data_IF_305818808250
#
_entry.id   IF_305818808250
#
_cell.length_a   1.000
_cell.length_b   1.000
_cell.length_c   1.000
_cell.angle_alpha   90.00
_cell.angle_beta   90.00
_cell.angle_gamma   90.00
#
_symmetry.space_group_name_H-M   'P 1'
#
loop_
_entity.id
_entity.type
_entity.pdbx_description
1 polymer ?
#
# COMPACT_ATOMS: atom_id res chain seq x y z
N UNK A 1 -18.59 -27.32 25.07
CA UNK A 1 -18.32 -27.61 23.65
C UNK A 1 -17.97 -26.21 23.03
N UNK A 2 -19.50 -25.10 23.50
CA UNK A 2 -19.69 -24.42 22.74
C UNK A 2 -18.66 -23.00 22.51
N UNK A 3 -17.48 -23.08 23.66
CA UNK A 3 -16.34 -22.18 23.53
C UNK A 3 -14.95 -22.80 22.47
N UNK A 4 -14.74 -24.36 21.84
CA UNK A 4 -14.34 -24.45 21.55
C UNK A 4 -14.68 -24.68 19.78
N UNK A 5 -16.33 -24.60 19.77
CA UNK A 5 -16.83 -24.09 18.56
C UNK A 5 -16.53 -23.05 17.95
N UNK A 6 -16.52 -21.75 18.75
CA UNK A 6 -16.41 -20.47 18.45
C UNK A 6 -15.02 -20.31 18.41
N UNK A 7 -14.30 -20.70 18.92
CA UNK A 7 -12.61 -20.50 18.57
C UNK A 7 -12.33 -21.39 17.08
N UNK A 8 -13.16 -22.68 16.93
CA UNK A 8 -12.71 -22.91 15.78
C UNK A 8 -13.57 -22.85 14.55
N UNK A 9 -14.35 -21.66 14.94
CA UNK A 9 -14.85 -21.18 13.59
C UNK A 9 -14.28 -19.27 13.48
N UNK A 10 -13.46 -18.94 14.46
CA UNK A 10 -12.51 -18.10 14.69
C UNK A 10 -11.26 -17.97 13.98
N UNK A 11 -10.62 -19.49 14.92
CA UNK A 11 -9.29 -19.76 13.31
C UNK A 11 -9.66 -19.44 11.97
N UNK A 12 -10.62 -20.41 11.48
CA UNK A 12 -11.27 -20.39 10.17
C UNK A 12 -11.27 -19.23 9.48
N UNK A 13 -12.14 -18.13 10.37
CA UNK A 13 -12.69 -16.81 9.72
C UNK A 13 -10.96 -15.92 9.64
N UNK A 14 -10.06 -16.50 10.53
CA UNK A 14 -8.87 -15.51 10.65
C UNK A 14 -7.94 -16.42 8.92
N UNK A 15 -8.05 -18.01 8.96
CA UNK A 15 -7.41 -18.35 8.00
C UNK A 15 -7.82 -17.88 6.53
N UNK A 16 -8.92 -17.80 6.96
CA UNK A 16 -9.76 -17.13 5.44
C UNK A 16 -9.43 -15.91 5.08
N UNK A 17 -9.15 -14.95 6.21
CA UNK A 17 -8.98 -13.26 5.60
C UNK A 17 -7.25 -13.33 5.48
N UNK A 18 -6.64 -14.05 6.24
CA UNK A 18 -5.06 -13.85 5.80
C UNK A 18 -4.94 -14.14 4.65
N UNK A 19 -5.28 -15.44 4.05
CA UNK A 19 -5.31 -16.37 2.43
C UNK A 19 -5.89 -15.02 1.91
N UNK A 20 -6.96 -14.30 1.78
CA UNK A 20 -7.62 -13.30 0.54
C UNK A 20 -6.56 -11.98 1.02
N UNK A 21 -5.92 -11.76 1.83
CA UNK A 21 -5.02 -10.45 2.16
C UNK A 21 -3.69 -11.00 1.45
N UNK A 22 -3.41 -11.80 1.48
CA UNK A 22 -2.24 -12.15 1.08
C UNK A 22 -2.32 -12.08 -0.93
N UNK A 23 -3.58 -12.69 -1.06
CA UNK A 23 -3.76 -12.98 -2.85
C UNK A 23 -4.01 -11.30 -3.09
N UNK A 24 -4.46 -10.58 -2.46
CA UNK A 24 -4.80 -9.23 -2.31
C UNK A 24 -3.11 -8.24 -3.20
N UNK A 25 -2.29 -8.93 -1.85
CA UNK A 25 -1.07 -8.08 -1.58
C UNK A 25 -0.14 -8.79 -2.64
N UNK A 26 -0.40 -9.61 -3.38
CA UNK A 26 1.04 -10.57 -3.73
C UNK A 26 1.44 -9.81 -4.96
N UNK A 27 0.89 -9.08 -5.84
CA UNK A 27 0.88 -8.51 -6.90
C UNK A 27 1.62 -7.01 -6.59
N UNK A 28 2.36 -6.57 -7.51
CA UNK A 28 2.96 -5.28 -7.89
C UNK A 28 4.67 -5.25 -6.63
N UNK A 29 5.44 -4.76 -7.64
CA UNK A 29 6.11 -4.18 -6.91
C UNK A 29 6.98 -2.80 -7.53
N UNK A 30 7.49 -1.87 -6.59
CA UNK A 30 7.95 -0.52 -7.48
C UNK A 30 9.16 -1.11 -7.97
N UNK A 31 9.14 -0.47 -9.04
CA UNK A 31 10.03 -0.17 -10.11
C UNK A 31 11.50 0.11 -9.97
N UNK A 32 12.82 -0.21 -10.29
CA UNK A 32 13.57 0.90 -9.80
C UNK A 32 14.39 1.49 -11.16
N UNK A 33 14.78 3.03 -11.14
CA UNK A 33 14.70 3.51 -12.25
C UNK A 33 16.28 3.89 -11.74
N UNK A 34 17.20 3.63 -12.94
CA UNK A 34 18.66 3.79 -12.86
C UNK A 34 19.24 5.05 -12.22
N UNK A 35 19.57 5.16 -11.45
CA UNK A 35 20.16 6.50 -10.63
C UNK A 35 19.44 7.22 -9.92
N UNK A 36 18.39 6.99 -9.21
CA UNK A 36 17.00 7.04 -8.23
C UNK A 36 17.33 5.60 -7.27
N UNK A 37 17.05 6.03 -5.96
CA UNK A 37 17.57 5.52 -5.11
C UNK A 37 15.88 4.61 -4.36
N UNK A 38 14.72 5.56 -4.64
CA UNK A 38 13.41 5.20 -4.39
C UNK A 38 12.84 4.39 -5.64
N UNK A 39 11.74 4.00 -5.75
CA UNK A 39 10.73 3.11 -6.97
C UNK A 39 9.80 3.91 -7.34
N UNK A 40 9.35 3.62 -8.22
CA UNK A 40 8.39 4.20 -9.10
C UNK A 40 7.53 2.97 -9.18
N UNK A 41 6.15 3.91 -9.38
CA UNK A 41 5.01 2.38 -8.78
C UNK A 41 3.97 2.47 -10.57
N UNK A 42 3.99 1.39 -10.96
CA UNK A 42 2.79 1.62 -12.15
C UNK A 42 1.48 0.91 -11.45
N UNK A 43 0.25 1.26 -11.88
CA UNK A 43 -0.71 1.03 -11.64
C UNK A 43 -1.35 -0.55 -12.21
N UNK A 44 -0.83 -1.17 -13.27
CA UNK A 44 -1.12 -2.34 -13.96
C UNK A 44 -0.21 -3.59 -13.31
N UNK A 45 0.70 -3.46 -11.88
CA UNK A 45 1.68 -4.02 -11.86
C UNK A 45 0.56 -4.52 -10.38
N UNK A 46 -0.27 -3.71 -9.71
CA UNK A 46 -1.13 -4.24 -8.63
C UNK A 46 -2.48 -5.18 -9.45
N UNK A 47 -2.87 -6.03 -8.08
CA UNK A 47 -4.08 -6.61 -8.61
C UNK A 47 -5.14 -5.77 -9.13
N UNK A 48 -6.39 -6.71 -9.61
CA UNK A 48 -7.59 -6.08 -10.00
C UNK A 48 -8.46 -5.74 -9.15
N UNK A 49 -8.17 -5.97 -7.88
CA UNK A 49 -9.48 -5.27 -7.00
C UNK A 49 -8.38 -4.01 -6.54
N UNK A 50 -7.46 -3.68 -6.23
CA UNK A 50 -6.81 -2.34 -6.17
C UNK A 50 -7.01 -1.33 -7.22
N UNK A 51 -7.15 -1.97 -8.27
CA UNK A 51 -7.19 -0.93 -10.05
C UNK A 51 -9.05 -0.78 -9.98
N UNK A 52 -9.96 -1.46 -9.26
CA UNK A 52 -10.92 -1.39 -9.16
C UNK A 52 -11.73 -0.06 -8.53
N UNK A 53 -10.46 -0.94 -6.97
CA UNK A 53 -11.00 0.14 -5.77
C UNK A 53 -10.66 1.91 -6.14
N UNK A 54 -9.40 2.17 -7.20
CA UNK A 54 -8.87 3.08 -7.11
C UNK A 54 -9.39 3.98 -8.71
N UNK A 55 -9.85 3.30 -9.22
CA UNK A 55 -10.47 3.62 -10.98
C UNK A 55 -11.94 4.12 -10.26
N UNK A 56 -12.91 3.57 -8.90
CA UNK A 56 -13.56 4.37 -8.99
C UNK A 56 -14.16 6.10 -8.50
N UNK A 57 -14.01 6.93 -9.23
CA UNK A 57 -14.04 8.17 -9.37
C UNK A 57 -14.41 8.76 -8.15
N UNK A 58 -15.67 8.18 -7.58
CA UNK A 58 -16.19 9.18 -6.40
C UNK A 58 -15.28 8.74 -4.90
N UNK A 59 -14.66 7.47 -4.87
CA UNK A 59 -13.82 6.95 -3.56
C UNK A 59 -12.94 7.66 -4.23
N UNK A 60 -12.06 7.76 -5.30
CA UNK A 60 -11.02 8.44 -5.49
C UNK A 60 -10.79 9.88 -5.25
N UNK A 61 -11.93 10.91 -5.66
CA UNK A 61 -12.14 12.16 -5.03
C UNK A 61 -12.07 12.56 -3.35
N UNK A 62 -12.71 11.64 -3.11
CA UNK A 62 -12.59 11.78 -1.45
C UNK A 62 -11.60 11.41 -1.42
N UNK A 63 -10.81 10.36 -1.74
CA UNK A 63 -9.14 10.07 -1.22
C UNK A 63 -8.16 11.00 -1.52
N UNK A 64 -8.74 11.53 -2.69
CA UNK A 64 -7.51 12.79 -3.42
C UNK A 64 -7.95 13.71 -2.30
N UNK A 65 -8.91 14.06 -1.70
CA UNK A 65 -9.09 15.03 -0.96
C UNK A 65 -8.37 15.30 0.48
N UNK A 66 -7.81 14.23 0.70
CA UNK A 66 -7.48 13.51 1.82
C UNK A 66 -5.76 13.88 1.72
N UNK A 67 -5.31 13.41 0.37
CA UNK A 67 -3.46 13.29 0.02
C UNK A 67 -3.56 14.74 -0.45
N UNK A 68 -4.63 15.73 -1.22
CA UNK A 68 -4.01 17.56 -1.20
C UNK A 68 -3.92 18.12 -0.41
N UNK A 69 -4.53 17.78 0.98
CA UNK A 69 -4.51 18.31 2.46
C UNK A 69 -3.56 17.79 2.95
N UNK A 70 -2.74 16.59 2.69
CA UNK A 70 -1.47 15.99 2.94
C UNK A 70 -0.38 17.26 3.50
N UNK A 71 0.34 17.19 4.09
CA UNK A 71 1.55 17.61 3.88
C UNK A 71 2.37 16.94 3.28
N UNK A 72 2.09 15.78 2.96
CA UNK A 72 3.74 14.83 2.38
C UNK A 72 4.56 15.72 1.09
N UNK A 73 3.38 15.90 0.05
CA UNK A 73 4.01 16.46 -0.48
C UNK A 73 4.69 17.98 -1.00
N UNK A 74 4.01 18.83 0.21
CA UNK A 74 4.10 20.30 1.18
C UNK A 74 5.98 20.02 1.09
N UNK A 75 5.89 19.20 2.44
CA UNK A 75 7.15 18.75 3.35
C UNK A 75 8.53 18.54 2.32
N UNK A 76 8.31 17.47 1.21
CA UNK A 76 8.88 17.17 0.13
C UNK A 76 10.00 18.30 -0.20
N UNK A 77 9.50 19.50 -0.68
CA UNK A 77 10.27 20.79 -1.15
C UNK A 77 11.16 21.50 -0.06
N UNK A 78 10.47 20.97 1.04
CA UNK A 78 11.40 21.36 2.66
C UNK A 78 12.44 20.56 3.27
N UNK A 79 11.88 19.28 3.20
CA UNK A 79 13.24 18.45 3.45
C UNK A 79 13.98 17.82 2.64
N UNK A 80 14.18 18.24 1.23
CA UNK A 80 14.97 17.76 0.15
C UNK A 80 15.04 19.06 -0.45
N UNK A 81 16.16 20.20 -0.28
CA UNK A 81 16.87 21.35 -0.80
C UNK A 81 17.20 21.39 -2.31
N UNK A 82 18.16 19.80 -2.46
CA UNK A 82 18.65 19.57 -3.89
C UNK A 82 18.00 18.41 -4.86
N UNK A 83 18.19 18.26 -6.05
CA UNK A 83 17.91 17.21 -6.14
C UNK A 83 18.57 15.67 -6.21
N UNK A 84 19.73 16.56 -5.79
CA UNK A 84 21.04 14.65 -5.55
C UNK A 84 20.58 14.67 -4.20
N UNK A 85 20.24 15.16 -3.16
CA UNK A 85 19.55 14.88 -2.02
C UNK A 85 18.00 13.96 -1.99
N UNK A 86 17.43 14.38 -3.35
CA UNK A 86 16.00 13.68 -3.41
C UNK A 86 16.20 12.37 -4.35
N UNK A 87 17.32 12.59 -5.04
CA UNK A 87 17.28 11.10 -5.80
C UNK A 87 18.15 9.94 -5.00
N UNK A 88 19.06 10.32 -3.68
CA UNK A 88 19.47 9.49 -2.81
C UNK A 88 18.43 8.99 -1.34
N UNK A 89 17.72 9.71 -1.48
CA UNK A 89 16.48 9.99 -0.56
C UNK A 89 15.46 8.53 -0.94
N UNK A 90 15.02 8.30 0.45
CA UNK A 90 13.98 6.74 0.90
C UNK A 90 12.53 7.70 0.55
N UNK A 91 11.64 7.83 -0.14
CA UNK A 91 10.66 8.04 -0.45
C UNK A 91 9.76 7.33 -0.12
N UNK A 92 8.72 8.06 0.45
CA UNK A 92 7.48 7.19 0.96
C UNK A 92 6.84 6.70 -0.67
N UNK A 93 5.68 5.67 -0.93
CA UNK A 93 5.30 5.72 -2.31
C UNK A 93 3.95 6.42 -2.45
N UNK A 94 3.35 7.34 -1.81
CA UNK A 94 2.75 8.48 -1.81
C UNK A 94 3.94 9.52 -2.29
N UNK A 95 5.02 10.05 -1.70
CA UNK A 95 5.72 10.60 -2.27
C UNK A 95 6.23 10.85 -3.66
N UNK A 96 6.48 9.50 -3.98
CA UNK A 96 7.27 9.26 -5.41
C UNK A 96 6.10 8.58 -6.38
N UNK A 97 4.91 8.62 -6.19
CA UNK A 97 3.58 8.51 -7.09
C UNK A 97 2.94 9.84 -7.33
N UNK A 98 2.97 10.78 -6.31
CA UNK A 98 1.56 11.64 -6.27
C UNK A 98 2.11 13.03 -6.69
N UNK A 99 3.77 13.25 -5.69
CA UNK A 99 4.42 14.66 -5.62
C UNK A 99 5.29 15.12 -6.91
N UNK A 100 5.50 14.06 -7.42
CA UNK A 100 6.53 14.02 -8.85
C UNK A 100 5.83 13.68 -10.04
N UNK A 101 6.12 14.03 -11.16
CA UNK A 101 5.74 13.28 -12.44
C UNK A 101 7.15 11.91 -12.78
N UNK A 102 6.25 10.95 -13.49
CA UNK A 102 7.10 10.02 -13.62
C UNK A 102 8.18 9.84 -14.86
N UNK A 103 9.63 9.40 -14.10
CA UNK A 103 10.96 9.81 -15.00
C UNK A 103 10.65 9.68 -16.54
N UNK A 104 9.47 8.83 -17.06
CA UNK A 104 9.54 8.63 -18.28
C UNK A 104 8.94 10.14 -19.23
N UNK A 105 8.38 10.81 -18.48
CA UNK A 105 8.04 12.28 -18.85
C UNK A 105 9.23 13.07 -19.14
N UNK A 106 10.09 13.14 -18.39
CA UNK A 106 11.59 13.47 -19.16
C UNK A 106 11.55 15.25 -18.77
N UNK A 107 11.02 15.72 -18.27
CA UNK A 107 10.55 17.12 -17.69
C UNK A 107 11.64 17.56 -16.82
N UNK A 108 13.02 18.40 -17.05
CA UNK A 108 13.76 18.70 -16.35
C UNK A 108 13.03 19.68 -15.09
N UNK A 109 13.91 18.52 -13.94
CA UNK A 109 13.34 19.12 -12.38
C UNK A 109 14.20 20.32 -12.07
N UNK A 110 13.78 21.38 -11.94
CA UNK A 110 14.18 22.92 -11.36
C UNK A 110 14.57 22.70 -10.14
N UNK A 111 13.58 22.39 -9.07
CA UNK A 111 13.25 21.73 -7.33
C UNK A 111 12.96 20.61 -7.21
N UNK A 112 13.09 20.18 -6.20
CA UNK A 112 12.80 18.64 -5.92
C UNK A 112 10.96 18.28 -5.70
N UNK A 113 10.07 19.55 -5.91
CA UNK A 113 8.59 19.51 -6.35
C UNK A 113 8.32 20.55 -7.31
N UNK A 114 9.36 21.30 -7.77
CA UNK A 114 8.82 21.87 -9.69
C UNK A 114 9.91 21.15 -10.75
N UNK A 115 8.98 21.59 -11.72
CA UNK A 115 9.82 21.07 -12.84
C UNK A 115 9.25 21.73 -14.18
N UNK A 116 10.13 21.83 -14.73
CA UNK A 116 9.82 22.80 -16.04
C UNK A 116 9.22 22.42 -16.78
N UNK A 117 7.81 22.90 -16.92
CA UNK A 117 6.36 21.93 -18.00
C UNK A 117 6.48 22.41 -19.50
N UNK A 118 7.43 23.81 -19.68
CA UNK A 118 7.88 24.62 -20.97
C UNK A 118 8.64 23.34 -22.22
N UNK A 119 9.04 22.18 -21.40
CA UNK A 119 9.81 20.78 -22.44
C UNK A 119 8.21 20.04 -22.63
N UNK A 120 8.25 19.41 -24.24
CA UNK A 120 7.20 18.52 -24.59
C UNK A 120 7.77 17.57 -23.95
N UNK A 121 6.87 16.98 -23.07
CA UNK A 121 6.75 15.21 -22.69
C UNK A 121 7.60 14.19 -23.42
N UNK A 122 8.44 13.43 -23.17
CA UNK A 122 9.41 12.74 -23.81
C UNK A 122 8.22 11.38 -24.59
N UNK A 123 7.39 10.98 -23.01
CA UNK A 123 6.55 10.08 -23.12
C UNK A 123 5.08 10.33 -23.70
N UNK A 124 4.60 9.36 -24.24
CA UNK A 124 2.99 9.58 -24.87
C UNK A 124 1.88 9.39 -23.66
N UNK A 125 2.64 9.01 -22.50
CA UNK A 125 1.82 9.04 -21.39
C UNK A 125 0.79 9.79 -20.87
N UNK A 126 0.10 9.67 -20.74
CA UNK A 126 -1.13 10.31 -20.38
C UNK A 126 -1.04 10.75 -18.98
N UNK A 127 -0.31 10.30 -17.73
CA UNK A 127 0.19 11.28 -16.63
C UNK A 127 1.13 11.98 -17.06
N UNK A 128 2.06 12.05 -17.92
CA UNK A 128 2.71 13.42 -18.24
C UNK A 128 2.06 14.98 -18.12
N UNK A 129 0.62 14.57 -19.40
CA UNK A 129 -0.29 15.44 -19.10
C UNK A 129 -1.21 15.76 -18.23
N UNK A 130 -1.18 14.93 -17.11
CA UNK A 130 -2.18 15.07 -16.22
C UNK A 130 -1.39 15.93 -14.80
N UNK A 131 -0.02 15.94 -14.83
CA UNK A 131 0.84 16.68 -13.88
C UNK A 131 0.57 18.73 -14.04
N UNK A 132 0.65 18.67 -13.36
CA UNK A 132 1.00 20.26 -12.82
C UNK A 132 1.84 20.62 -11.64
N UNK A 133 2.63 22.23 -11.45
CA UNK A 133 3.25 22.34 -10.97
C UNK A 133 2.62 23.00 -9.57
N UNK A 134 1.42 23.00 -9.34
CA UNK A 134 0.38 23.57 -8.42
C UNK A 134 0.23 22.64 -7.59
N UNK A 135 0.09 23.11 -6.14
CA UNK A 135 0.07 22.47 -5.19
C UNK A 135 -0.99 21.42 -5.07
N UNK A 136 -2.51 21.62 -5.47
CA UNK A 136 -3.78 21.24 -5.41
C UNK A 136 -4.03 20.21 -6.53
N UNK A 137 -2.98 20.21 -7.11
CA UNK A 137 -3.02 19.05 -9.04
C UNK A 137 -2.25 18.33 -8.60
N UNK A 138 -0.86 18.43 -8.66
CA UNK A 138 0.79 17.59 -8.88
C UNK A 138 0.14 16.84 -9.81
N UNK A 139 0.66 15.75 -9.37
CA UNK A 139 -0.28 14.39 -10.10
C UNK A 139 -0.96 13.71 -9.41
N UNK A 140 -1.82 13.76 -8.60
CA UNK A 140 -3.02 13.42 -7.98
C UNK A 140 -4.41 13.03 -8.61
N UNK A 141 -4.09 13.31 -10.13
CA UNK A 141 -5.27 12.52 -10.94
C UNK A 141 -4.07 11.11 -11.80
N UNK A 142 -3.09 11.14 -11.40
CA UNK A 142 -2.35 10.35 -12.35
C UNK A 142 -2.62 8.95 -11.75
N UNK A 143 -2.34 7.80 -12.56
CA UNK A 143 -2.16 6.17 -12.07
C UNK A 143 -1.06 6.04 -11.57
N UNK A 144 0.25 6.77 -12.08
CA UNK A 144 1.18 6.85 -10.48
C UNK A 144 1.12 7.04 -9.65
N UNK A 145 -0.14 7.70 -9.42
CA UNK A 145 -0.47 8.18 -7.34
C UNK A 145 -1.11 6.95 -7.53
N UNK A 146 -2.16 6.53 -7.73
CA UNK A 146 -3.22 5.59 -7.59
C UNK A 146 -2.21 4.17 -7.04
N UNK A 147 -1.26 4.25 -7.85
CA UNK A 147 -0.04 3.26 -7.76
C UNK A 147 0.52 3.35 -6.74
N UNK A 148 0.98 4.18 -6.35
CA UNK A 148 2.05 5.15 -4.91
C UNK A 148 0.67 4.52 -3.73
N UNK A 149 -0.28 4.82 -3.98
CA UNK A 149 -1.66 4.59 -2.85
C UNK A 149 -1.61 2.90 -2.39
N UNK A 150 -1.99 2.53 -3.77
CA UNK A 150 -1.95 0.73 -3.50
C UNK A 150 -1.06 0.41 -2.80
N UNK A 151 0.54 0.97 -3.44
CA UNK A 151 1.64 -0.03 -2.33
C UNK A 151 1.48 1.10 -1.29
N UNK A 152 0.87 1.93 -0.96
CA UNK A 152 1.06 2.18 0.32
C UNK A 152 -0.36 0.91 1.50
N UNK A 153 -1.47 0.99 0.64
CA UNK A 153 -2.34 0.04 1.39
C UNK A 153 -1.45 -1.25 1.62
N UNK A 154 -0.78 -1.55 0.54
CA UNK A 154 -0.52 -3.35 0.67
C UNK A 154 0.53 -3.07 2.04
N UNK A 155 1.51 -1.93 2.02
CA UNK A 155 2.74 -2.28 2.90
C UNK A 155 1.63 -2.53 4.43
N UNK A 156 0.50 -1.10 4.88
CA UNK A 156 -0.64 -1.22 5.90
C UNK A 156 -1.25 -2.95 6.25
N UNK A 157 -1.68 -3.24 4.68
CA UNK A 157 -2.19 -4.90 4.84
C UNK A 157 -1.36 -5.96 5.22
N UNK A 158 0.04 -5.69 5.13
CA UNK A 158 0.55 -6.79 5.21
C UNK A 158 1.18 -6.77 6.67
N UNK A 159 1.07 -5.53 7.25
CA UNK A 159 1.18 -5.67 8.56
C UNK A 159 0.33 -5.83 9.19
N UNK A 160 -1.13 -5.72 9.07
CA UNK A 160 -2.51 -6.40 8.93
C UNK A 160 -2.27 -8.01 9.61
N UNK A 161 -2.04 -8.14 8.23
CA UNK A 161 -1.72 -9.85 8.08
C UNK A 161 -0.55 -10.39 9.13
N UNK A 162 0.21 -9.47 9.49
CA UNK A 162 1.60 -10.01 10.47
C UNK A 162 0.64 -10.14 11.30
N UNK A 163 -0.02 -9.69 11.96
CA UNK A 163 -0.40 -9.33 13.42
C UNK A 163 -1.62 -10.90 13.44
N UNK A 164 -2.24 -10.55 12.66
CA UNK A 164 -3.62 -11.54 12.61
C UNK A 164 -3.02 -13.01 12.67
N UNK A 165 -1.80 -13.30 11.60
CA UNK A 165 -1.06 -14.85 12.01
C UNK A 165 -0.44 -14.73 13.10
N UNK A 166 -0.31 -13.84 14.23
CA UNK A 166 0.35 -13.84 15.81
C UNK A 166 -0.30 -14.65 16.05
N UNK A 167 -2.21 -13.59 16.00
CA UNK A 167 -3.30 -13.87 16.53
C UNK A 167 -3.65 -15.42 16.62
N UNK A 168 -3.47 -16.01 15.12
CA UNK A 168 -3.49 -16.74 14.93
C UNK A 168 -2.83 -18.35 15.46
N UNK A 169 -1.39 -18.26 15.64
CA UNK A 169 -0.41 -18.99 16.91
C UNK A 169 -1.13 -18.87 18.02
N UNK A 170 -1.32 -18.15 18.76
CA UNK A 170 -1.81 -17.87 20.65
C UNK A 170 -2.88 -18.73 20.25
N UNK A 171 -4.42 -18.43 19.78
CA UNK A 171 -5.26 -18.89 19.49
C UNK A 171 -5.61 -20.91 19.16
N UNK A 172 -4.75 -21.03 18.12
CA UNK A 172 -4.59 -22.30 17.84
C UNK A 172 -4.11 -22.57 19.20
N UNK A 173 -3.07 -22.56 20.23
CA UNK A 173 -2.42 -22.92 21.31
C UNK A 173 -3.61 -23.11 22.14
N UNK A 174 -4.49 -21.97 22.74
CA UNK A 174 -5.63 -22.21 23.16
C UNK A 174 -6.45 -23.63 23.08
N UNK A 175 -6.49 -23.19 21.59
CA UNK A 175 -7.53 -24.65 21.55
C UNK A 175 -6.94 -25.92 21.77
N UNK A 176 -5.49 -26.22 21.70
CA UNK A 176 -5.24 -27.21 21.58
C UNK A 176 -5.20 -27.23 23.31
N UNK A 177 -4.81 -26.84 24.04
CA UNK A 177 -4.63 -27.43 25.67
C UNK A 177 -6.42 -27.48 25.98
N UNK A 178 -7.08 -26.66 25.61
CA UNK A 178 -8.53 -26.77 25.62
C UNK A 178 -9.15 -27.64 25.13
N UNK A 179 -8.47 -28.32 24.06
CA UNK A 179 -8.82 -30.02 23.72
C UNK A 179 -8.29 -31.17 24.30
N UNK A 180 -6.97 -30.86 25.06
CA UNK A 180 -6.18 -31.43 25.98
C UNK A 180 -7.02 -31.72 26.74
N UNK A 181 -7.08 -30.31 27.84
CA UNK A 181 -7.97 -30.47 28.89
C UNK A 181 -9.68 -31.01 29.05
N UNK A 182 -10.07 -31.39 28.01
CA UNK A 182 -11.44 -31.83 27.92
C UNK A 182 -11.33 -33.00 27.79
N UNK A 183 -10.04 -33.51 26.83
CA UNK A 183 -9.95 -35.20 26.51
C UNK A 183 -9.18 -35.98 27.93
N UNK A 184 -9.10 -35.09 28.60
CA UNK A 184 -8.43 -35.61 30.12
C UNK A 184 -9.61 -35.81 30.68
N UNK A 185 -10.59 -34.31 31.29
CA UNK A 185 -11.89 -34.96 32.21
C UNK A 185 -12.88 -36.12 31.03
N UNK A 186 -12.74 -36.62 29.91
CA UNK A 186 -13.73 -37.55 29.46
C UNK A 186 -13.03 -38.57 29.80
N UNK A 187 -12.15 -39.21 29.72
CA UNK A 187 -10.93 -40.63 30.31
C UNK A 187 -11.09 -40.33 31.93
N UNK A 188 -11.02 -39.36 32.63
CA UNK A 188 -11.21 -39.64 34.12
C UNK A 188 -12.56 -40.47 34.23
N UNK A 189 -13.48 -39.62 33.47
CA UNK A 189 -14.97 -40.03 33.96
C UNK A 189 -15.48 -41.35 33.31
N UNK A 190 -14.62 -41.99 32.13
CA UNK A 190 -14.63 -43.40 31.71
C UNK A 190 -14.07 -44.54 32.79
N UNK A 191 -13.49 -43.77 33.64
CA UNK A 191 -12.49 -44.92 34.52
C UNK A 191 -13.24 -45.13 36.17
N UNK A 192 -14.55 -44.46 35.81
CA UNK A 192 -15.22 -44.28 37.52
C UNK A 192 -16.63 -45.28 36.72
#
# INVERSE_FOLDING_TARGET
MQYLILLCIILVAILVFTVLAFIITNNGSGHNVTGLRYKEYQLHDYSSWFLKQLNNTDNWEHLKSCLVKSHDCNNLSKKFKTLKQLKLAKLSPIEAGCCRPPSECGYPAVNASFYDLSFHPISSNKDCRLYKNSKAIKCYNCDSCKAGVAEYMKIEWRVVAIFNVILFVVLSMVYFVGCCARRNAARSNSKV
#
